data_IF_066824800900
#
_entry.id   IF_066824800900
#
_cell.length_a   1.000
_cell.length_b   1.000
_cell.length_c   1.000
_cell.angle_alpha   90.00
_cell.angle_beta   90.00
_cell.angle_gamma   90.00
#
_symmetry.space_group_name_H-M   'P 1'
#
loop_
_entity.id
_entity.type
_entity.pdbx_description
1 polymer ?
#
# COMPACT_ATOMS: atom_id res chain seq x y z
N UNK A 1 -1.91 22.51 -12.03
CA UNK A 1 -2.42 21.32 -12.02
C UNK A 1 -2.09 20.40 -13.33
N UNK A 2 -1.31 19.19 -12.53
CA UNK A 2 -0.79 18.20 -13.78
C UNK A 2 -2.46 17.64 -14.04
N UNK A 3 -2.81 18.06 -15.27
CA UNK A 3 -3.81 16.94 -15.96
C UNK A 3 -3.22 15.98 -16.56
N UNK A 4 -2.63 14.73 -15.83
CA UNK A 4 -2.58 13.70 -16.65
C UNK A 4 -3.39 13.21 -17.43
N UNK A 5 -3.12 13.39 -19.18
CA UNK A 5 -4.02 12.98 -19.96
C UNK A 5 -4.20 11.32 -19.48
N UNK A 6 -4.86 10.69 -19.23
CA UNK A 6 -5.26 9.60 -18.79
C UNK A 6 -5.65 8.72 -20.41
N UNK A 7 -4.67 7.81 -20.47
CA UNK A 7 -4.89 7.66 -22.00
C UNK A 7 -5.69 6.40 -21.76
N UNK A 8 -6.94 6.40 -21.95
CA UNK A 8 -8.03 5.21 -22.07
C UNK A 8 -7.72 4.64 -22.77
N UNK A 9 -7.25 3.44 -22.26
CA UNK A 9 -6.97 2.05 -23.10
C UNK A 9 -8.58 1.59 -23.42
N UNK A 10 -8.96 1.19 -24.77
CA UNK A 10 -9.78 0.53 -25.28
C UNK A 10 -10.81 -0.63 -24.46
N UNK A 11 -9.78 -1.27 -23.79
CA UNK A 11 -10.06 -1.75 -22.31
C UNK A 11 -11.14 -1.55 -20.94
N UNK A 12 -11.12 0.17 -21.07
CA UNK A 12 -11.46 0.82 -19.63
C UNK A 12 -13.10 1.42 -20.29
N UNK A 13 -13.43 1.30 -21.54
CA UNK A 13 -15.00 1.14 -21.53
C UNK A 13 -15.69 0.49 -20.93
N UNK A 14 -16.40 1.04 -19.72
CA UNK A 14 -17.77 1.03 -19.22
C UNK A 14 -19.26 0.46 -19.73
N UNK A 15 -19.16 0.96 -20.89
CA UNK A 15 -20.37 0.84 -22.15
C UNK A 15 -21.10 -0.37 -21.39
N UNK A 16 -20.59 -1.72 -21.29
CA UNK A 16 -20.72 -2.68 -20.80
C UNK A 16 -21.67 -2.91 -19.28
N UNK A 17 -21.20 -1.58 -18.82
CA UNK A 17 -22.22 -2.02 -17.34
C UNK A 17 -23.70 -1.18 -17.36
N UNK A 18 -23.55 -0.49 -18.28
CA UNK A 18 -25.06 0.78 -19.10
C UNK A 18 -26.43 -0.88 -18.57
N UNK A 19 -26.88 -0.07 -17.65
CA UNK A 19 -28.19 -0.45 -17.57
C UNK A 19 -27.89 -1.76 -15.99
N UNK A 20 -26.84 -1.86 -15.63
CA UNK A 20 -27.07 -2.88 -14.22
C UNK A 20 -27.53 -1.94 -13.21
N UNK A 21 -28.60 -2.68 -12.61
CA UNK A 21 -29.17 -2.06 -11.18
C UNK A 21 -28.88 -3.01 -9.95
N UNK A 22 -28.35 -4.21 -9.67
CA UNK A 22 -27.17 -4.45 -8.46
C UNK A 22 -26.52 -4.33 -8.42
N UNK A 23 -25.21 -4.69 -7.31
CA UNK A 23 -23.77 -5.31 -7.65
C UNK A 23 -24.06 -6.45 -7.96
N UNK A 24 -24.82 -7.43 -8.33
CA UNK A 24 -24.64 -8.83 -8.71
C UNK A 24 -25.27 -8.83 -10.11
N UNK A 25 -25.77 -7.61 -10.66
CA UNK A 25 -26.21 -7.61 -12.20
C UNK A 25 -24.27 -6.84 -12.65
N UNK A 26 -23.88 -6.71 -12.03
CA UNK A 26 -22.26 -5.44 -12.28
C UNK A 26 -21.52 -6.76 -12.60
N UNK A 27 -21.62 -7.64 -11.64
CA UNK A 27 -20.23 -8.65 -11.80
C UNK A 27 -20.95 -9.45 -12.54
N UNK A 28 -22.13 -10.19 -12.80
CA UNK A 28 -22.19 -11.22 -13.83
C UNK A 28 -21.90 -10.77 -15.19
N UNK A 29 -22.01 -9.10 -15.70
CA UNK A 29 -21.87 -8.39 -17.13
C UNK A 29 -20.25 -7.88 -16.99
N UNK A 30 -19.42 -7.85 -16.11
CA UNK A 30 -18.01 -7.61 -16.51
C UNK A 30 -17.90 -9.51 -16.29
N UNK A 31 -17.79 -10.74 -15.85
CA UNK A 31 -18.12 -12.08 -16.21
C UNK A 31 -18.47 -12.20 -17.39
N UNK A 32 -19.36 -11.57 -17.88
CA UNK A 32 -19.98 -12.32 -19.49
C UNK A 32 -18.65 -11.06 -20.27
N UNK A 33 -18.67 -10.47 -20.44
CA UNK A 33 -17.54 -9.28 -21.12
C UNK A 33 -16.00 -10.68 -20.99
N UNK A 34 -16.04 -10.95 -19.61
CA UNK A 34 -14.78 -12.34 -19.69
C UNK A 34 -14.36 -13.15 -20.54
N UNK A 35 -16.10 -13.87 -20.52
CA UNK A 35 -15.99 -14.87 -21.03
C UNK A 35 -16.23 -14.45 -22.66
N UNK A 36 -16.53 -13.67 -23.49
CA UNK A 36 -16.51 -13.70 -24.28
C UNK A 36 -15.33 -14.12 -25.16
N UNK A 37 -13.92 -13.64 -24.50
CA UNK A 37 -12.86 -13.97 -24.64
C UNK A 37 -12.06 -14.94 -24.05
N UNK A 38 -11.72 -15.90 -23.58
CA UNK A 38 -11.63 -16.72 -22.67
C UNK A 38 -9.79 -16.92 -23.07
N UNK A 39 -9.51 -16.69 -24.28
CA UNK A 39 -7.94 -16.58 -24.68
C UNK A 39 -7.60 -15.39 -24.25
N UNK A 40 -8.17 -14.45 -24.11
CA UNK A 40 -7.15 -13.16 -23.47
C UNK A 40 -7.17 -12.85 -22.00
N UNK A 41 -5.72 -13.36 -21.77
CA UNK A 41 -5.51 -12.99 -20.06
C UNK A 41 -6.08 -12.13 -19.74
N UNK A 42 -6.95 -11.65 -18.51
CA UNK A 42 -7.07 -11.30 -18.12
C UNK A 42 -6.35 -10.04 -17.23
N UNK A 43 -6.70 -8.84 -17.16
CA UNK A 43 -5.57 -7.79 -17.19
C UNK A 43 -6.09 -7.67 -15.44
N UNK A 44 -4.86 -8.05 -14.79
CA UNK A 44 -4.74 -7.48 -13.26
C UNK A 44 -3.78 -6.59 -13.30
N UNK A 45 -4.59 -5.43 -12.29
CA UNK A 45 -3.90 -4.08 -12.66
C UNK A 45 -2.47 -4.47 -11.39
N UNK A 46 -1.11 -4.13 -11.55
CA UNK A 46 -0.72 -4.11 -10.67
C UNK A 46 -0.17 -3.19 -9.81
N UNK A 47 -0.22 -3.10 -8.15
CA UNK A 47 0.24 -2.21 -7.15
C UNK A 47 0.33 -0.81 -7.65
N UNK A 48 -0.15 0.47 -7.69
CA UNK A 48 0.12 1.73 -8.50
C UNK A 48 1.27 1.96 -7.42
N UNK A 49 2.41 2.47 -8.36
CA UNK A 49 3.76 2.86 -7.93
C UNK A 49 3.65 4.22 -7.31
N UNK A 50 4.06 4.10 -5.69
CA UNK A 50 4.29 5.23 -4.92
C UNK A 50 5.08 6.53 -5.84
N UNK A 51 3.94 7.71 -5.69
CA UNK A 51 5.12 9.07 -6.22
C UNK A 51 5.91 9.03 -5.25
N UNK A 52 6.97 9.62 -6.15
CA UNK A 52 8.77 9.99 -5.74
C UNK A 52 8.80 10.97 -7.06
N UNK A 53 10.21 11.77 -5.69
CA UNK A 53 10.21 12.87 -6.26
C UNK A 53 11.50 12.58 -7.86
N UNK A 54 11.39 12.85 -8.72
CA UNK A 54 12.76 12.20 -9.78
C UNK A 54 13.76 13.07 -9.45
N UNK A 55 14.78 11.63 -9.20
CA UNK A 55 16.40 12.01 -8.85
C UNK A 55 16.73 13.26 -9.49
N UNK A 56 17.96 13.94 -9.41
CA UNK A 56 18.69 15.25 -10.20
C UNK A 56 18.99 14.60 -11.24
N UNK A 57 18.87 15.10 -12.28
CA UNK A 57 19.98 14.64 -13.61
C UNK A 57 20.91 14.91 -13.30
N UNK A 58 22.44 13.88 -13.46
CA UNK A 58 23.54 13.95 -13.52
C UNK A 58 24.76 14.71 -13.99
N UNK A 59 24.03 15.41 -15.22
CA UNK A 59 24.47 16.32 -16.00
C UNK A 59 23.86 17.67 -15.96
N UNK A 60 24.02 18.62 -16.25
CA UNK A 60 23.25 19.89 -16.46
C UNK A 60 23.98 20.53 -18.12
N UNK A 61 23.37 20.12 -19.01
CA UNK A 61 24.30 20.51 -20.62
C UNK A 61 24.50 22.04 -20.94
N UNK A 62 23.68 23.00 -20.47
CA UNK A 62 23.11 24.16 -20.66
C UNK A 62 23.52 24.97 -19.54
N UNK A 63 24.48 25.03 -18.87
CA UNK A 63 24.83 25.91 -17.97
C UNK A 63 25.51 27.16 -18.69
N UNK A 64 24.89 28.18 -18.22
CA UNK A 64 25.77 29.60 -18.35
C UNK A 64 27.01 29.90 -17.64
N UNK A 65 27.86 30.87 -18.21
CA UNK A 65 29.16 30.93 -17.59
C UNK A 65 28.64 31.52 -16.21
N UNK A 66 29.74 31.52 -15.68
CA UNK A 66 29.64 32.14 -13.68
C UNK A 66 29.20 33.88 -13.72
N UNK A 67 30.24 34.31 -14.71
CA UNK A 67 30.32 35.69 -14.76
C UNK A 67 29.17 36.26 -15.92
N UNK A 68 28.33 35.39 -16.13
CA UNK A 68 27.00 35.57 -17.27
C UNK A 68 26.00 36.52 -16.62
N UNK A 69 25.51 37.37 -16.67
CA UNK A 69 24.57 38.04 -16.42
C UNK A 69 23.02 37.38 -16.15
N UNK A 70 21.80 37.86 -15.45
CA UNK A 70 20.65 37.13 -15.90
C UNK A 70 19.88 37.14 -17.30
N UNK A 71 19.70 36.08 -17.74
CA UNK A 71 19.13 35.73 -18.65
C UNK A 71 17.38 35.93 -18.50
N UNK A 72 16.56 36.06 -19.50
CA UNK A 72 14.95 36.00 -19.75
C UNK A 72 14.60 34.49 -19.30
N UNK A 73 15.46 33.52 -19.23
CA UNK A 73 15.00 32.29 -19.04
C UNK A 73 15.64 32.05 -17.75
N UNK A 74 16.27 32.85 -16.76
CA UNK A 74 16.76 32.50 -15.61
C UNK A 74 15.65 32.27 -14.66
N UNK A 75 14.48 33.18 -14.85
CA UNK A 75 13.62 33.10 -13.70
C UNK A 75 12.75 31.94 -13.48
N UNK A 76 12.86 31.07 -15.03
CA UNK A 76 11.72 29.74 -15.01
C UNK A 76 12.43 29.01 -14.55
N UNK A 77 13.34 28.71 -14.96
CA UNK A 77 14.86 28.12 -14.31
C UNK A 77 14.46 27.78 -12.97
N UNK A 78 14.84 28.77 -12.12
CA UNK A 78 14.85 28.91 -10.80
C UNK A 78 13.53 28.59 -9.89
N UNK A 79 12.10 29.09 -10.62
CA UNK A 79 11.02 28.45 -10.44
C UNK A 79 10.75 27.09 -10.79
N UNK A 80 11.08 26.26 -11.41
CA UNK A 80 11.04 24.90 -11.40
C UNK A 80 11.72 24.25 -10.55
N UNK A 81 12.70 24.65 -10.29
CA UNK A 81 14.37 23.96 -9.19
C UNK A 81 13.49 23.71 -7.59
N UNK A 82 13.16 25.84 -7.39
CA UNK A 82 12.18 25.50 -6.08
C UNK A 82 11.25 24.69 -6.20
N UNK A 83 10.24 24.74 -6.84
CA UNK A 83 8.78 24.33 -6.86
C UNK A 83 9.42 22.16 -6.61
N UNK A 84 10.15 21.72 -7.32
CA UNK A 84 11.01 20.18 -7.50
C UNK A 84 11.39 20.61 -5.87
N UNK A 85 12.35 21.09 -5.54
CA UNK A 85 12.78 20.77 -4.26
C UNK A 85 11.85 20.91 -3.11
N UNK A 86 11.07 21.96 -3.29
CA UNK A 86 10.16 21.93 -2.09
C UNK A 86 9.28 21.12 -2.33
N UNK A 87 8.80 20.16 -3.24
CA UNK A 87 7.85 18.97 -3.65
C UNK A 87 8.78 17.86 -2.79
N UNK A 88 10.30 17.74 -2.97
CA UNK A 88 11.26 16.60 -2.70
C UNK A 88 11.32 16.97 -0.87
N UNK A 89 11.52 18.14 -0.62
CA UNK A 89 11.30 18.28 1.16
C UNK A 89 10.10 17.43 1.60
N UNK A 90 8.95 17.93 1.38
CA UNK A 90 7.42 17.38 1.51
C UNK A 90 7.98 15.97 1.36
N UNK A 91 7.96 15.61 0.65
CA UNK A 91 8.24 13.98 0.06
C UNK A 91 9.09 13.57 1.21
N UNK A 92 10.04 14.39 1.51
CA UNK A 92 10.78 13.47 2.82
C UNK A 92 10.07 13.72 4.28
N UNK A 93 9.78 14.83 4.38
CA UNK A 93 9.04 15.27 5.55
C UNK A 93 7.64 13.94 6.14
N UNK A 94 6.60 14.37 4.61
CA UNK A 94 5.66 12.99 5.01
C UNK A 94 6.58 11.25 4.72
N UNK A 95 7.77 11.06 4.44
CA UNK A 95 7.76 9.73 4.34
C UNK A 95 8.42 9.25 6.16
N UNK A 96 9.20 10.52 6.54
CA UNK A 96 9.48 10.48 7.98
C UNK A 96 8.35 10.31 8.84
N UNK A 97 7.01 11.00 8.90
CA UNK A 97 6.15 11.23 9.67
C UNK A 97 5.70 9.69 9.23
N UNK A 98 5.33 8.82 8.12
CA UNK A 98 4.89 8.14 8.27
C UNK A 98 5.81 6.60 8.25
N UNK A 99 6.50 6.58 8.52
CA UNK A 99 7.80 5.65 8.67
C UNK A 99 7.91 5.79 10.74
N UNK A 100 7.47 6.94 11.32
CA UNK A 100 7.27 7.24 12.39
C UNK A 100 6.28 6.35 12.96
N UNK A 101 5.36 6.86 12.49
CA UNK A 101 3.41 6.60 12.90
C UNK A 101 3.84 5.00 12.23
N UNK A 102 4.17 4.25 11.61
CA UNK A 102 3.81 2.48 11.43
C UNK A 102 5.19 1.86 12.15
N UNK A 103 5.96 2.71 12.70
CA UNK A 103 6.97 2.01 14.24
C UNK A 103 5.98 1.28 15.12
N UNK A 104 5.71 2.82 15.49
CA UNK A 104 4.46 2.65 16.36
C UNK A 104 3.21 2.34 16.70
N UNK A 105 2.76 2.09 15.58
CA UNK A 105 1.75 1.59 15.38
C UNK A 105 2.38 -0.14 15.01
N UNK A 106 3.18 -0.78 15.13
CA UNK A 106 3.81 -1.86 14.89
C UNK A 106 4.18 -2.19 16.41
N UNK A 107 4.76 -1.43 17.05
CA UNK A 107 5.23 -1.69 18.48
C UNK A 107 4.32 -1.96 19.17
N UNK A 108 2.67 -1.18 18.91
CA UNK A 108 1.65 -1.30 19.96
C UNK A 108 0.68 -2.83 19.83
N UNK A 109 1.26 -3.17 18.50
CA UNK A 109 0.40 -4.35 17.93
C UNK A 109 1.29 -5.76 18.64
N UNK A 110 2.65 -5.56 18.40
CA UNK A 110 3.37 -6.44 19.10
C UNK A 110 3.03 -6.63 20.68
N UNK A 111 3.02 -5.58 21.32
CA UNK A 111 2.68 -5.76 22.34
C UNK A 111 1.25 -5.90 22.77
N UNK A 112 0.13 -5.44 22.27
CA UNK A 112 -1.13 -6.23 22.41
C UNK A 112 -1.20 -7.76 22.12
N UNK A 113 -0.31 -8.08 21.16
CA UNK A 113 -0.27 -9.56 20.81
C UNK A 113 0.31 -10.26 22.32
N UNK A 114 1.48 -10.03 22.54
CA UNK A 114 2.50 -10.46 23.89
C UNK A 114 1.27 -10.79 25.25
N UNK A 115 0.60 -9.33 25.24
CA UNK A 115 -0.42 -9.16 26.39
C UNK A 115 -1.38 -10.32 25.93
N UNK A 116 -2.63 -10.24 24.80
CA UNK A 116 -3.05 -11.39 24.45
C UNK A 116 -2.72 -12.75 25.04
N UNK A 117 -1.49 -13.34 24.20
CA UNK A 117 -0.95 -14.60 24.30
C UNK A 117 -0.01 -14.83 26.03
N UNK A 118 0.45 -13.91 26.70
CA UNK A 118 0.32 -14.21 28.08
C UNK A 118 -0.92 -14.48 28.74
N UNK A 119 -2.06 -13.72 28.56
CA UNK A 119 -3.38 -14.08 28.82
C UNK A 119 -3.65 -15.66 28.47
N UNK A 120 -3.91 -15.64 27.37
CA UNK A 120 -4.37 -17.20 26.74
C UNK A 120 -3.17 -18.13 27.31
N UNK A 121 -2.18 -17.71 27.50
CA UNK A 121 -1.13 -18.71 27.85
C UNK A 121 -1.33 -19.14 29.17
N UNK A 122 -2.00 -18.15 30.27
CA UNK A 122 -2.26 -18.12 31.48
C UNK A 122 -3.08 -19.36 31.55
N UNK A 123 -4.32 -19.22 30.92
CA UNK A 123 -5.39 -19.73 31.07
C UNK A 123 -5.35 -20.99 30.20
N UNK A 124 -4.44 -21.44 29.82
CA UNK A 124 -4.40 -22.52 28.74
C UNK A 124 -3.29 -23.27 29.62
N UNK A 125 -2.80 -22.98 30.48
CA UNK A 125 -1.89 -23.65 31.71
C UNK A 125 -2.61 -24.30 32.60
N UNK A 126 -3.82 -23.50 33.44
CA UNK A 126 -4.94 -24.01 34.15
C UNK A 126 -5.71 -24.91 34.18
N UNK A 127 -6.16 -24.81 32.43
CA UNK A 127 -6.59 -25.80 32.29
C UNK A 127 -6.02 -27.08 31.58
N UNK A 128 -4.52 -27.00 30.88
CA UNK A 128 -3.49 -28.38 31.35
C UNK A 128 -3.72 -28.88 32.20
N UNK A 129 -3.17 -28.20 33.49
CA UNK A 129 -3.09 -28.79 35.18
C UNK A 129 -4.32 -29.10 35.34
N UNK A 130 -5.61 -29.03 35.09
CA UNK A 130 -7.04 -29.38 35.41
C UNK A 130 -6.92 -30.80 34.97
N UNK A 131 -7.04 -30.77 33.21
CA UNK A 131 -6.93 -32.22 32.53
C UNK A 131 -6.00 -33.45 32.68
N UNK A 132 -4.81 -32.71 33.14
CA UNK A 132 -3.60 -33.81 33.80
C UNK A 132 -3.80 -34.32 34.98
N UNK A 133 -4.64 -33.70 36.05
CA UNK A 133 -4.91 -33.94 37.43
C UNK A 133 -6.55 -34.65 37.05
N UNK A 134 -7.54 -34.67 36.43
CA UNK A 134 -8.10 -35.56 36.12
C UNK A 134 -8.12 -37.02 35.15
N UNK A 135 -6.89 -37.10 34.17
CA UNK A 135 -6.23 -37.90 33.19
C UNK A 135 -5.49 -38.72 34.35
N UNK A 136 -4.65 -38.43 35.58
CA UNK A 136 -4.28 -39.51 36.63
C UNK A 136 -5.14 -40.02 37.63
N UNK A 137 -6.18 -39.19 37.95
CA UNK A 137 -7.62 -39.80 38.57
C UNK A 137 -7.82 -41.03 38.36
N UNK A 138 -8.06 -40.52 36.48
CA UNK A 138 -9.24 -41.62 35.76
C UNK A 138 -7.93 -43.02 36.05
N UNK A 139 -6.64 -42.75 35.73
CA UNK A 139 -5.57 -43.99 35.76
C UNK A 139 -5.50 -44.63 36.75
N UNK A 140 -5.44 -43.98 38.20
CA UNK A 140 -5.42 -44.58 39.78
C UNK A 140 -6.94 -45.25 39.67
N UNK A 141 -7.84 -45.16 39.45
CA UNK A 141 -9.04 -45.62 39.35
C UNK A 141 -9.77 -47.09 38.16
N UNK A 142 -8.92 -46.59 37.14
CA UNK A 142 -8.88 -47.96 36.03
C UNK A 142 -7.84 -48.91 36.50
N UNK A 143 -6.69 -48.59 37.48
CA UNK A 143 -5.40 -49.87 37.98
C UNK A 143 -5.81 -50.38 39.45
N UNK A 144 -7.25 -50.24 39.90
CA UNK A 144 -7.84 -51.06 40.85
C UNK A 144 -9.34 -51.80 40.07
#
# INVERSE_FOLDING_TARGET
MNRRRFHKDDDDDDSYLRGAKTAMDEQRRRLEKLLQNIEKPAYIPEKPKEWKPEPPPEFVRNVVGSSAGAGSGEYHIYRNIRKKENERLQYIEQQAIKEKLDREFEERQEERKRLAEAKTAKKRAKRQEHINYIDIFKLQNILF
#
